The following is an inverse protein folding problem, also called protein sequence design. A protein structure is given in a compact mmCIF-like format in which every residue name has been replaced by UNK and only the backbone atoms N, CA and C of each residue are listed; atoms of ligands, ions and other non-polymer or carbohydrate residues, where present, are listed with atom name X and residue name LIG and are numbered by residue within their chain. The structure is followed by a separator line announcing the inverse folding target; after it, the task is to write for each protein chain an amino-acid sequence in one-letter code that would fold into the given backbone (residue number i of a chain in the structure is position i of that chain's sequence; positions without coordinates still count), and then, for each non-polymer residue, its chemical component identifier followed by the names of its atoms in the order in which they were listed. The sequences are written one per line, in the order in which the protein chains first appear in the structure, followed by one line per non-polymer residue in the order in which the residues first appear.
data_IF_601251800018
#
_entry.id   IF_601251800018
#
_cell.length_a   1.000
_cell.length_b   1.000
_cell.length_c   1.000
_cell.angle_alpha   90.00
_cell.angle_beta   90.00
_cell.angle_gamma   90.00
#
_symmetry.space_group_name_H-M   'P 1'
#
loop_
_entity.id
_entity.type
_entity.pdbx_description
1 polymer ?
#
# COMPACT_ATOMS: atom_id res chain seq x y z
N UNK A 1 21.26 -21.07 14.87
CA UNK A 1 20.21 -20.40 15.31
C UNK A 1 19.09 -20.67 14.36
N UNK A 2 17.69 -20.50 14.58
CA UNK A 2 16.39 -20.73 14.18
C UNK A 2 15.49 -19.27 13.64
N UNK A 3 15.70 -18.70 13.24
CA UNK A 3 14.69 -17.46 13.52
C UNK A 3 13.31 -17.01 13.01
N UNK A 4 12.74 -18.66 12.50
CA UNK A 4 11.01 -18.14 12.15
C UNK A 4 10.27 -17.24 12.97
N UNK A 5 10.86 -17.10 13.66
CA UNK A 5 10.02 -15.96 15.06
C UNK A 5 10.43 -14.68 15.41
N UNK A 6 11.30 -14.25 14.20
CA UNK A 6 12.51 -13.21 14.39
C UNK A 6 11.29 -11.79 14.56
N UNK A 7 11.64 -11.00 15.41
CA UNK A 7 12.58 -11.30 16.24
C UNK A 7 11.62 -11.00 17.88
N UNK A 8 10.98 -11.98 18.05
CA UNK A 8 10.10 -12.67 19.30
C UNK A 8 10.91 -13.84 19.66
N UNK A 9 12.01 -14.32 18.80
CA UNK A 9 12.88 -15.65 18.79
C UNK A 9 13.25 -15.86 20.24
N UNK A 10 13.73 -17.27 20.65
CA UNK A 10 14.48 -17.20 21.87
C UNK A 10 15.12 -18.23 21.18
N UNK A 11 16.61 -18.62 21.96
CA UNK A 11 17.62 -19.48 21.38
C UNK A 11 18.56 -20.12 22.41
N UNK A 12 18.62 -21.27 22.72
CA UNK A 12 19.79 -21.78 23.28
C UNK A 12 21.12 -22.19 23.03
N UNK A 13 22.15 -21.37 23.28
CA UNK A 13 23.38 -21.09 22.91
C UNK A 13 24.13 -22.45 23.67
N UNK A 14 24.57 -23.37 23.20
CA UNK A 14 25.67 -24.38 24.11
C UNK A 14 26.89 -23.97 23.75
N UNK A 15 27.58 -24.13 24.77
CA UNK A 15 29.16 -24.14 24.89
C UNK A 15 29.41 -25.70 25.27
N UNK A 16 30.21 -26.20 24.37
CA UNK A 16 30.85 -27.46 24.81
C UNK A 16 32.36 -27.85 24.57
N UNK A 17 32.80 -28.20 25.77
CA UNK A 17 34.34 -28.51 26.03
C UNK A 17 34.73 -29.62 26.42
N UNK A 18 35.53 -30.22 25.99
CA UNK A 18 36.40 -31.36 26.39
C UNK A 18 37.58 -31.70 26.26
N UNK A 19 38.18 -33.13 26.40
CA UNK A 19 39.24 -33.27 26.02
C UNK A 19 39.41 -33.95 24.33
N UNK A 20 40.98 -33.05 23.95
CA UNK A 20 41.03 -33.34 22.95
C UNK A 20 41.15 -34.87 22.13
N UNK A 21 42.81 -35.18 23.09
CA UNK A 21 43.48 -36.05 22.94
C UNK A 21 43.06 -37.30 23.67
N UNK A 22 43.12 -37.17 25.40
CA UNK A 22 42.76 -38.26 25.95
C UNK A 22 40.97 -38.76 25.83
N UNK A 23 40.79 -40.04 25.33
CA UNK A 23 39.97 -40.76 25.67
C UNK A 23 38.89 -40.55 27.15
N UNK A 24 38.05 -40.98 27.53
CA UNK A 24 37.31 -41.76 28.72
C UNK A 24 38.24 -42.35 29.73
N UNK A 25 38.58 -43.65 28.79
CA UNK A 25 39.74 -44.34 29.67
C UNK A 25 40.65 -43.61 30.13
N UNK A 26 41.09 -42.56 30.05
CA UNK A 26 42.43 -42.07 30.43
C UNK A 26 41.70 -40.38 31.31
N UNK A 27 41.23 -39.86 30.55
CA UNK A 27 40.69 -38.68 31.36
C UNK A 27 39.25 -38.55 31.46
N UNK A 28 38.20 -38.24 32.72
CA UNK A 28 36.72 -37.76 32.36
C UNK A 28 36.58 -36.87 33.49
N UNK A 29 35.76 -35.66 32.69
CA UNK A 29 35.20 -34.33 33.43
C UNK A 29 34.07 -34.78 33.71
N UNK A 30 34.45 -34.07 35.18
CA UNK A 30 32.91 -34.04 36.02
C UNK A 30 33.01 -32.84 36.93
N UNK A 31 31.12 -32.03 37.09
CA UNK A 31 31.79 -31.20 37.74
C UNK A 31 31.35 -30.97 39.02
N UNK A 32 32.29 -30.21 39.46
CA UNK A 32 32.93 -29.81 40.84
C UNK A 32 32.06 -30.03 41.78
N UNK A 33 30.88 -28.70 41.65
CA UNK A 33 29.86 -28.75 42.53
C UNK A 33 28.05 -29.24 42.25
N UNK A 34 28.32 -30.33 40.93
CA UNK A 34 27.45 -30.65 40.17
C UNK A 34 27.28 -29.76 39.13
N UNK A 35 26.60 -30.51 38.31
CA UNK A 35 25.91 -29.53 36.88
C UNK A 35 25.10 -28.29 37.08
N UNK A 36 23.97 -28.66 38.33
CA UNK A 36 23.36 -27.53 38.50
C UNK A 36 23.85 -25.95 39.21
N UNK A 37 24.98 -26.25 39.74
CA UNK A 37 25.63 -25.34 40.27
C UNK A 37 27.29 -25.02 40.22
N UNK A 38 27.95 -25.21 39.22
CA UNK A 38 28.85 -25.46 38.63
C UNK A 38 29.02 -24.20 38.00
N UNK A 39 28.12 -23.48 36.56
CA UNK A 39 27.59 -22.45 36.08
C UNK A 39 27.29 -21.65 36.67
N UNK A 40 27.81 -20.69 37.39
CA UNK A 40 27.24 -19.69 37.46
C UNK A 40 27.96 -17.92 36.60
N UNK A 41 26.74 -17.01 36.75
CA UNK A 41 26.59 -16.09 36.16
C UNK A 41 27.05 -15.12 36.94
N UNK A 42 27.70 -14.23 36.82
CA UNK A 42 27.68 -12.77 37.85
C UNK A 42 26.59 -12.31 37.74
N UNK A 43 25.95 -11.85 38.67
CA UNK A 43 24.30 -11.18 38.89
C UNK A 43 24.80 -9.55 37.67
N UNK A 44 25.46 -9.09 37.62
CA UNK A 44 26.04 -7.82 36.95
C UNK A 44 26.88 -8.35 35.75
N UNK A 45 27.29 -9.21 35.23
CA UNK A 45 27.86 -9.84 34.26
C UNK A 45 27.52 -9.62 32.63
N UNK A 46 25.97 -9.40 32.20
CA UNK A 46 25.34 -9.28 31.07
C UNK A 46 25.95 -7.68 30.68
N UNK A 47 26.60 -8.18 29.23
CA UNK A 47 26.96 -6.79 28.51
C UNK A 47 26.22 -6.91 27.51
N UNK A 48 25.04 -8.05 27.45
CA UNK A 48 24.47 -8.26 26.20
C UNK A 48 23.52 -7.04 25.54
N UNK A 49 23.72 -6.53 24.38
CA UNK A 49 22.77 -4.95 23.75
C UNK A 49 21.79 -5.78 23.71
N UNK A 50 21.53 -6.80 22.62
CA UNK A 50 20.51 -7.24 21.78
C UNK A 50 19.45 -8.28 22.36
N UNK A 51 20.09 -9.14 23.56
CA UNK A 51 19.97 -10.21 24.32
C UNK A 51 19.35 -10.12 25.75
N UNK A 52 18.64 -10.53 26.30
CA UNK A 52 18.33 -10.90 27.46
C UNK A 52 18.91 -12.65 28.11
N UNK A 53 20.05 -12.70 28.91
CA UNK A 53 19.78 -13.38 29.35
C UNK A 53 19.12 -14.16 30.50
N UNK A 54 18.32 -15.40 30.08
CA UNK A 54 17.25 -16.00 30.67
C UNK A 54 17.87 -16.47 31.87
N UNK A 55 18.63 -17.66 31.63
CA UNK A 55 19.24 -18.56 32.42
C UNK A 55 19.79 -19.59 31.56
N UNK A 56 20.79 -20.09 32.70
CA UNK A 56 21.66 -21.72 32.12
C UNK A 56 21.40 -22.68 32.41
N UNK A 57 22.04 -23.70 31.60
CA UNK A 57 21.82 -25.45 32.21
C UNK A 57 23.09 -26.15 31.94
N UNK A 58 23.78 -26.53 32.65
CA UNK A 58 24.75 -27.80 32.53
C UNK A 58 24.46 -29.11 32.61
N UNK A 59 25.15 -29.67 31.55
CA UNK A 59 25.36 -30.87 31.28
C UNK A 59 26.34 -31.55 31.11
N UNK A 60 26.77 -33.35 31.00
CA UNK A 60 27.33 -34.00 30.37
C UNK A 60 26.98 -34.77 29.37
N UNK A 61 27.95 -34.92 27.96
CA UNK A 61 27.59 -36.05 26.99
C UNK A 61 28.53 -36.37 26.74
N UNK A 62 28.50 -37.70 26.53
CA UNK A 62 29.80 -38.91 26.37
C UNK A 62 29.69 -38.79 24.15
N UNK A 63 30.54 -38.86 23.29
CA UNK A 63 30.63 -38.42 22.22
C UNK A 63 31.12 -39.48 21.69
N UNK A 64 30.68 -40.70 20.83
CA UNK A 64 31.56 -41.51 20.05
C UNK A 64 32.33 -40.91 19.14
N UNK A 65 33.86 -40.95 18.77
CA UNK A 65 34.29 -40.51 17.22
C UNK A 65 35.10 -41.85 17.21
N UNK A 66 35.54 -41.80 15.92
CA UNK A 66 36.53 -42.40 14.94
C UNK A 66 37.76 -43.08 15.63
N UNK A 67 38.43 -42.04 16.63
CA UNK A 67 39.40 -42.17 17.43
C UNK A 67 38.80 -42.82 19.25
N UNK A 68 38.06 -42.86 19.33
CA UNK A 68 36.93 -43.39 20.53
C UNK A 68 36.46 -42.61 21.20
N UNK A 69 35.84 -43.15 22.85
CA UNK A 69 34.75 -42.47 23.47
C UNK A 69 35.50 -40.96 24.37
N UNK A 70 34.47 -39.98 24.02
CA UNK A 70 35.19 -38.81 25.09
C UNK A 70 33.99 -37.96 25.60
N UNK A 71 34.64 -37.65 27.12
CA UNK A 71 33.38 -36.53 27.98
C UNK A 71 33.33 -35.60 27.53
N UNK A 72 32.25 -34.97 26.85
CA UNK A 72 31.97 -33.64 26.60
C UNK A 72 31.18 -32.85 28.04
N UNK A 73 31.81 -31.58 28.28
CA UNK A 73 30.89 -31.03 28.65
C UNK A 73 29.98 -29.68 28.25
N UNK A 74 29.11 -29.80 28.61
CA UNK A 74 28.27 -28.96 27.74
C UNK A 74 27.19 -27.95 28.54
N UNK A 75 27.42 -26.34 28.27
CA UNK A 75 26.46 -25.70 29.06
C UNK A 75 25.38 -24.85 27.85
N UNK A 76 24.39 -24.85 28.19
CA UNK A 76 23.22 -24.12 27.57
C UNK A 76 22.74 -22.39 27.89
N UNK A 77 23.22 -21.50 27.26
CA UNK A 77 22.76 -20.02 27.72
C UNK A 77 21.39 -19.77 26.87
N UNK A 78 20.40 -19.23 27.50
CA UNK A 78 19.33 -19.16 26.78
C UNK A 78 18.95 -17.83 27.38
N UNK A 79 18.96 -17.01 25.43
CA UNK A 79 19.29 -15.94 25.32
C UNK A 79 17.74 -16.06 24.51
N UNK A 80 17.17 -14.34 24.96
CA UNK A 80 15.74 -13.97 24.52
C UNK A 80 15.95 -12.72 23.80
N UNK A 81 15.82 -12.11 22.44
CA UNK A 81 16.19 -11.44 22.02
C UNK A 81 15.42 -9.95 22.51
N UNK A 82 15.61 -8.84 22.43
CA UNK A 82 14.88 -7.58 23.16
C UNK A 82 13.89 -6.88 21.82
N UNK A 83 12.96 -7.19 21.73
CA UNK A 83 11.97 -6.52 20.63
C UNK A 83 11.85 -5.01 20.44
N UNK A 84 12.05 -4.55 21.45
CA UNK A 84 11.61 -2.75 21.86
C UNK A 84 12.52 -2.13 20.25
N UNK A 85 13.80 -2.44 20.11
CA UNK A 85 14.49 -2.15 18.75
C UNK A 85 13.49 -2.22 17.54
N UNK A 86 13.14 -3.41 17.15
CA UNK A 86 12.23 -3.58 16.19
C UNK A 86 11.09 -2.91 15.68
N UNK A 87 9.98 -3.39 16.91
CA UNK A 87 8.92 -2.30 17.37
C UNK A 87 9.06 -0.95 17.07
N UNK A 88 9.93 -0.40 17.23
CA UNK A 88 10.18 1.63 17.18
C UNK A 88 10.63 1.71 15.77
N UNK A 89 11.73 0.74 14.91
CA UNK A 89 12.28 0.90 13.82
C UNK A 89 11.41 0.20 12.33
N UNK A 90 10.74 -0.44 12.90
CA UNK A 90 9.68 -1.28 11.56
C UNK A 90 8.85 -1.69 11.91
N UNK A 91 8.05 -1.81 13.13
CA UNK A 91 6.64 -2.11 13.31
C UNK A 91 5.87 -0.70 13.06
N UNK A 92 6.32 0.67 14.20
CA UNK A 92 5.99 1.34 13.95
C UNK A 92 5.78 2.20 12.66
N UNK A 93 6.71 2.17 12.26
CA UNK A 93 6.87 2.78 10.88
C UNK A 93 5.57 2.40 9.85
N UNK A 94 6.06 0.58 9.95
CA UNK A 94 4.73 0.38 8.94
C UNK A 94 3.02 0.16 9.63
N UNK A 95 3.53 0.03 10.75
CA UNK A 95 1.64 0.85 11.11
C UNK A 95 0.91 2.33 10.67
N UNK A 96 2.05 3.24 10.98
CA UNK A 96 1.49 4.49 10.60
C UNK A 96 1.82 4.54 8.73
N UNK A 97 2.15 3.92 7.88
CA UNK A 97 2.29 3.78 6.66
C UNK A 97 0.79 2.89 6.18
N UNK A 98 0.75 2.12 6.87
CA UNK A 98 -1.13 1.07 6.66
C UNK A 98 -2.08 2.14 7.08
N UNK A 99 -2.03 2.94 8.04
CA UNK A 99 -3.11 3.84 8.39
C UNK A 99 -2.94 5.24 7.50
N UNK A 100 -1.90 5.56 6.90
CA UNK A 100 -1.89 7.03 5.95
C UNK A 100 -2.31 6.30 4.82
N UNK A 101 -1.93 4.97 4.42
CA UNK A 101 -3.18 4.50 3.03
C UNK A 101 -4.38 4.56 2.90
N UNK A 102 -4.82 4.12 4.22
CA UNK A 102 -6.62 4.49 4.62
C UNK A 102 -7.04 5.51 4.88
N UNK A 103 -6.14 6.90 5.41
CA UNK A 103 -6.94 7.88 5.23
C UNK A 103 -7.23 8.51 4.00
N UNK A 104 -6.29 7.71 3.00
CA UNK A 104 -7.08 8.59 1.49
C UNK A 104 -8.50 8.12 1.06
N UNK A 105 -8.61 6.66 2.27
CA UNK A 105 -10.42 6.88 1.42
C UNK A 105 -11.03 8.17 1.98
N UNK A 106 -10.72 8.44 2.68
CA UNK A 106 -11.81 10.32 3.26
C UNK A 106 -10.97 11.01 2.22
N UNK A 107 -10.70 11.15 1.35
CA UNK A 107 -10.20 12.12 0.51
C UNK A 107 -11.59 12.32 -0.42
N UNK A 108 -11.58 13.52 -1.06
CA UNK A 108 -12.55 13.64 -2.01
C UNK A 108 -12.16 12.85 -3.22
N UNK A 109 -12.97 12.45 -3.86
CA UNK A 109 -12.78 12.12 -5.34
C UNK A 109 -12.52 12.92 -6.63
N UNK A 110 -12.79 13.65 -6.30
CA UNK A 110 -12.13 14.94 -7.28
C UNK A 110 -11.27 15.19 -7.41
N UNK A 111 -10.12 15.13 -6.18
CA UNK A 111 -8.94 15.29 -6.08
C UNK A 111 -8.24 14.14 -6.45
N UNK A 112 -8.38 13.58 -7.57
CA UNK A 112 -7.60 12.41 -8.40
C UNK A 112 -5.79 11.86 -8.32
N UNK A 113 -5.29 13.14 -8.78
CA UNK A 113 -3.58 13.74 -8.76
C UNK A 113 -3.19 13.72 -6.67
N UNK A 114 -3.97 13.97 -6.50
CA UNK A 114 -3.54 13.87 -5.17
C UNK A 114 -3.96 12.46 -4.41
N UNK A 115 -4.70 11.20 -4.45
CA UNK A 115 -5.28 10.26 -3.92
C UNK A 115 -4.32 9.17 -4.59
N UNK A 116 -4.00 9.53 -5.89
CA UNK A 116 -2.25 8.63 -6.67
C UNK A 116 -1.37 9.22 -5.70
N UNK A 117 -0.78 10.04 -5.82
CA UNK A 117 0.31 10.59 -4.75
C UNK A 117 0.39 9.76 -3.96
N UNK A 118 -0.62 10.20 -2.64
CA UNK A 118 -0.60 9.25 -1.72
C UNK A 118 -0.57 7.67 -1.77
N UNK A 119 -1.25 7.04 -2.18
CA UNK A 119 -1.34 5.76 -2.83
C UNK A 119 0.34 5.20 -3.06
N UNK A 120 0.81 5.97 -4.00
CA UNK A 120 2.17 5.45 -4.44
C UNK A 120 3.43 5.73 -4.02
N UNK A 121 3.17 6.79 -3.07
CA UNK A 121 3.96 7.22 -1.80
C UNK A 121 4.19 6.02 -0.51
N UNK A 122 2.67 5.64 -0.37
CA UNK A 122 2.91 4.80 0.71
C UNK A 122 3.58 3.21 0.15
N UNK A 123 3.17 3.08 -1.02
CA UNK A 123 3.85 1.72 -2.07
C UNK A 123 5.05 1.94 -1.61
N UNK A 124 5.93 2.92 -2.26
CA UNK A 124 7.52 3.35 -2.18
C UNK A 124 8.22 3.41 -0.41
N UNK A 125 7.10 3.98 0.28
CA UNK A 125 7.47 4.33 1.48
C UNK A 125 7.50 2.60 2.64
N UNK A 126 6.56 1.79 1.81
CA UNK A 126 6.73 0.43 2.90
C UNK A 126 7.79 -0.24 1.83
N UNK A 127 8.45 -0.10 0.98
CA UNK A 127 9.10 -0.77 -0.23
C UNK A 127 10.47 -0.63 0.62
N UNK A 128 10.91 0.61 0.79
CA UNK A 128 11.89 1.27 1.47
C UNK A 128 12.25 0.54 2.81
N UNK A 129 11.06 0.37 3.93
CA UNK A 129 11.19 0.13 5.19
C UNK A 129 11.36 -1.19 5.07
N UNK A 130 10.68 -2.03 4.08
CA UNK A 130 11.07 -3.54 3.79
C UNK A 130 12.69 -3.48 3.71
N UNK A 131 13.29 -3.12 2.82
CA UNK A 131 14.20 -3.47 2.43
C UNK A 131 15.22 -2.70 3.77
N UNK A 132 15.37 -1.88 4.71
CA UNK A 132 16.07 -1.51 5.97
C UNK A 132 15.59 -2.16 6.53
N UNK A 133 14.36 -2.40 7.14
CA UNK A 133 13.99 -4.34 8.16
C UNK A 133 15.20 -5.41 7.56
N UNK A 134 15.55 -5.75 6.22
CA UNK A 134 16.02 -6.77 5.93
C UNK A 134 17.49 -6.47 6.05
N UNK A 135 17.95 -5.45 5.74
CA UNK A 135 19.12 -5.10 5.74
C UNK A 135 19.59 -5.15 6.89
N UNK A 136 19.05 -4.89 8.78
CA UNK A 136 19.29 -5.34 9.33
C UNK A 136 19.44 -6.62 10.07
N UNK A 137 19.18 -7.69 9.20
CA UNK A 137 18.78 -9.09 9.53
C UNK A 137 19.98 -9.91 8.85
N UNK A 138 20.54 -11.18 9.33
CA UNK A 138 20.97 -11.78 8.32
C UNK A 138 20.06 -12.34 7.28
N UNK A 139 21.01 -12.70 5.91
CA UNK A 139 19.66 -13.32 4.81
C UNK A 139 19.72 -14.85 5.35
N UNK A 140 18.43 -15.42 5.22
CA UNK A 140 17.74 -16.47 5.56
C UNK A 140 17.39 -16.86 4.87
N UNK A 141 17.30 -17.91 4.05
CA UNK A 141 16.30 -18.46 2.72
C UNK A 141 15.04 -18.66 2.72
N UNK A 142 14.31 -18.98 4.49
CA UNK A 142 13.07 -18.94 5.05
C UNK A 142 12.75 -17.64 5.16
N UNK A 143 11.02 -17.44 5.40
CA UNK A 143 10.43 -16.25 5.52
C UNK A 143 9.95 -16.31 7.07
N UNK A 144 11.01 -15.10 8.13
CA UNK A 144 10.39 -14.54 9.24
C UNK A 144 9.33 -14.20 9.35
N UNK A 145 8.92 -14.32 10.64
CA UNK A 145 7.65 -13.59 11.44
C UNK A 145 7.52 -11.99 10.77
N UNK A 146 8.55 -11.39 11.01
CA UNK A 146 8.47 -10.09 10.27
C UNK A 146 8.35 -9.86 9.17
N UNK A 147 9.02 -10.54 8.39
CA UNK A 147 8.90 -10.69 6.72
C UNK A 147 6.97 -11.25 6.29
N UNK A 148 6.79 -11.73 7.35
CA UNK A 148 4.45 -12.22 7.23
C UNK A 148 4.35 -10.58 7.48
N UNK A 149 4.70 -9.85 8.26
CA UNK A 149 3.96 -9.04 9.16
C UNK A 149 4.41 -7.53 7.87
N UNK A 150 5.32 -7.68 7.07
CA UNK A 150 5.63 -6.88 6.03
C UNK A 150 5.12 -6.84 5.10
N UNK A 151 4.66 -8.32 4.82
CA UNK A 151 4.24 -8.80 3.50
C UNK A 151 2.61 -8.67 3.55
N UNK A 152 2.12 -8.78 4.72
CA UNK A 152 0.47 -8.56 4.79
C UNK A 152 0.36 -6.84 4.66
N UNK A 153 1.00 -6.38 6.09
CA UNK A 153 1.29 -4.70 5.57
C UNK A 153 1.03 -4.14 4.22
N UNK A 154 2.42 -4.89 3.47
CA UNK A 154 2.66 -4.37 1.68
C UNK A 154 1.32 -4.38 1.32
N UNK A 155 0.60 -5.87 1.29
CA UNK A 155 -0.90 -6.55 0.82
C UNK A 155 -1.64 -5.11 0.87
N UNK A 156 -2.01 -4.63 1.81
CA UNK A 156 -2.83 -3.78 2.40
C UNK A 156 -2.81 -2.39 2.39
N UNK A 157 -1.99 -1.46 1.88
CA UNK A 157 -1.29 -0.57 1.22
C UNK A 157 -1.50 -0.74 -0.48
N UNK A 158 -0.93 -1.69 -1.04
CA UNK A 158 -1.33 -2.17 -2.39
C UNK A 158 -2.69 -2.22 -2.54
N UNK A 159 -3.58 -2.84 -1.94
CA UNK A 159 -4.83 -2.63 -2.00
C UNK A 159 -5.82 -1.40 -1.94
N UNK A 160 -5.53 -0.50 -1.37
CA UNK A 160 -5.88 0.46 -0.74
C UNK A 160 -5.47 1.51 -2.45
N UNK A 161 -4.18 0.86 -3.19
CA UNK A 161 -4.39 1.14 -4.50
C UNK A 161 -5.09 0.87 -5.46
N UNK A 162 -5.44 -0.33 -5.88
CA UNK A 162 -6.30 -1.29 -6.35
C UNK A 162 -8.04 -0.62 -6.30
N UNK A 163 -8.57 -0.34 -4.75
CA UNK A 163 -9.54 0.55 -4.50
C UNK A 163 -9.44 1.45 -4.98
N UNK A 164 -8.47 2.48 -5.20
CA UNK A 164 -8.49 3.41 -5.91
C UNK A 164 -9.10 3.58 -7.64
N UNK A 165 -8.01 2.50 -7.87
CA UNK A 165 -8.11 2.57 -9.21
C UNK A 165 -9.35 2.24 -10.07
N UNK A 166 -10.31 1.22 -9.06
CA UNK A 166 -11.43 0.28 -9.22
C UNK A 166 -12.40 2.07 -9.30
N UNK A 167 -12.31 2.60 -7.95
CA UNK A 167 -13.31 4.11 -7.40
C UNK A 167 -12.76 4.78 -8.97
N UNK A 168 -11.56 4.91 -9.70
CA UNK A 168 -11.84 5.93 -10.73
C UNK A 168 -12.44 5.34 -11.88
N UNK A 169 -12.11 4.29 -12.47
CA UNK A 169 -12.60 3.06 -13.34
C UNK A 169 -14.31 3.59 -13.22
N UNK A 170 -14.74 3.34 -12.22
CA UNK A 170 -16.41 3.45 -11.72
C UNK A 170 -16.78 4.72 -12.06
N UNK A 171 -16.21 5.62 -11.85
CA UNK A 171 -16.21 7.62 -12.04
C UNK A 171 -16.49 7.68 -13.37
N UNK A 172 -15.12 7.50 -13.74
CA UNK A 172 -15.40 7.24 -15.56
C UNK A 172 -16.55 6.60 -15.98
N UNK A 173 -17.02 5.87 -15.48
CA UNK A 173 -17.80 4.84 -16.49
C UNK A 173 -19.50 5.83 -16.39
N UNK A 174 -19.43 5.67 -14.92
CA UNK A 174 -20.75 6.68 -14.70
C UNK A 174 -20.68 7.77 -15.29
N UNK A 175 -19.56 8.99 -15.52
CA UNK A 175 -19.61 9.91 -16.17
C UNK A 175 -20.35 9.79 -17.53
N UNK A 176 -19.56 8.82 -18.47
CA UNK A 176 -19.72 8.63 -19.71
C UNK A 176 -21.06 7.95 -20.09
N UNK A 177 -21.79 7.20 -19.09
CA UNK A 177 -23.33 6.45 -19.18
C UNK A 177 -23.97 8.26 -19.13
N UNK A 178 -23.99 8.69 -18.31
CA UNK A 178 -24.22 10.09 -17.24
C UNK A 178 -23.92 11.27 -18.54
N UNK A 179 -23.45 11.75 -19.06
CA UNK A 179 -22.90 12.17 -20.48
C UNK A 179 -24.40 11.82 -21.40
N UNK A 180 -24.25 10.61 -21.80
CA UNK A 180 -24.76 9.92 -23.22
C UNK A 180 -26.35 10.05 -22.59
N UNK A 181 -26.46 10.11 -21.43
CA UNK A 181 -27.93 10.06 -21.09
C UNK A 181 -28.66 11.87 -21.30
N UNK A 182 -27.77 12.66 -20.45
CA UNK A 182 -27.83 13.96 -20.64
C UNK A 182 -27.74 14.44 -22.34
N UNK A 183 -27.08 13.73 -23.17
CA UNK A 183 -27.34 14.28 -25.00
C UNK A 183 -28.58 13.83 -25.37
N UNK A 184 -28.97 11.97 -25.01
CA UNK A 184 -30.48 11.66 -25.59
C UNK A 184 -31.39 12.16 -24.98
N UNK A 185 -31.96 12.97 -23.88
CA UNK A 185 -32.67 13.94 -23.63
C UNK A 185 -32.55 15.18 -23.79
N UNK A 186 -31.29 16.10 -24.59
CA UNK A 186 -31.15 17.03 -25.62
C UNK A 186 -31.63 16.90 -26.59
N UNK A 187 -31.75 15.79 -27.04
CA UNK A 187 -32.57 15.28 -28.25
C UNK A 187 -33.58 14.55 -28.39
N UNK A 188 -34.80 15.45 -27.82
CA UNK A 188 -35.96 14.63 -28.31
C UNK A 188 -36.60 14.72 -29.47
N UNK A 189 -36.61 13.13 -29.69
CA UNK A 189 -37.78 12.64 -31.12
C UNK A 189 -38.28 13.30 -31.34
N UNK A 190 -37.90 14.69 -32.20
CA UNK A 190 -39.55 15.41 -33.15
C UNK A 190 -40.09 14.03 -33.05
N UNK A 191 -41.35 13.39 -32.65
CA UNK A 191 -42.58 13.22 -32.97
C UNK A 191 -43.21 13.70 -34.23
N UNK A 192 -42.59 13.89 -35.32
CA UNK A 192 -43.62 14.26 -36.33
C UNK A 192 -45.11 14.35 -36.29
N UNK A 193 -46.35 15.35 -35.76
CA UNK A 193 -47.33 15.14 -35.84
C UNK A 193 -47.49 14.95 -37.53
N UNK A 194 -48.84 13.85 -37.16
CA UNK A 194 -49.63 13.17 -38.78
C UNK A 194 -50.16 14.30 -38.92
N UNK A 195 -49.63 15.25 -40.22
CA UNK A 195 -50.64 15.57 -40.31
C UNK A 195 -50.75 15.42 -41.99
N UNK A 196 -52.17 14.94 -41.88
CA UNK A 196 -53.50 14.53 -43.26
C UNK A 196 -53.24 15.56 -43.87
N UNK A 197 -52.41 15.00 -45.23
CA UNK A 197 -52.24 15.91 -46.16
C UNK A 197 -53.37 15.63 -48.01
N UNK A 198 -54.49 16.52 -47.28
CA UNK A 198 -54.82 16.65 -49.17
C UNK A 198 -54.41 16.86 -50.18
N UNK A 199 -54.40 16.04 -51.33
CA UNK A 199 -53.80 16.00 -52.24
C UNK A 199 -54.34 17.16 -52.94
N UNK A 200 -54.00 17.82 -53.98
CA UNK A 200 -54.56 18.30 -55.16
C UNK A 200 -53.28 18.65 -56.52
N UNK A 201 -53.83 18.36 -57.45
CA UNK A 201 -52.80 17.57 -58.98
C UNK A 201 -52.41 18.83 -59.67
N UNK A 202 -51.32 18.40 -60.00
CA UNK A 202 -50.49 18.99 -61.51
C UNK A 202 -51.12 20.31 -62.05
N UNK A 203 -50.23 21.18 -62.29
CA UNK A 203 -50.13 21.93 -64.03
C UNK A 203 -48.04 22.09 -63.90
N UNK A 204 -47.86 21.76 -65.36
CA UNK A 204 -46.40 22.34 -65.54
C UNK A 204 -46.60 24.03 -65.93
N UNK A 205 -45.02 23.77 -66.00
CA UNK A 205 -43.91 24.37 -67.20
C UNK A 205 -42.85 24.85 -66.69
N UNK A 206 -42.12 25.37 -67.49
CA UNK A 206 -40.41 25.03 -68.29
C UNK A 206 -39.78 26.02 -68.10
N UNK A 207 -38.67 25.37 -68.67
CA UNK A 207 -36.78 26.60 -69.37
C UNK A 207 -35.91 26.76 -67.76
N UNK A 208 -35.10 26.30 -67.95
CA UNK A 208 -33.83 26.40 -69.16
C UNK A 208 -33.09 27.47 -68.57
N UNK A 209 -31.66 26.44 -67.73
CA UNK A 209 -30.19 27.20 -68.57
C UNK A 209 -29.17 28.33 -67.49
N UNK A 210 -28.04 28.78 -66.98
CA UNK A 210 -26.98 27.96 -67.20
C UNK A 210 -25.71 28.47 -66.24
N UNK A 211 -24.82 27.16 -66.37
CA UNK A 211 -23.39 27.23 -65.97
C UNK A 211 -22.91 28.44 -65.92
N UNK A 212 -21.14 28.43 -66.25
CA UNK A 212 -20.40 28.57 -64.88
C UNK A 212 -19.03 29.14 -64.57
N UNK A 213 -18.67 29.33 -63.76
CA UNK A 213 -17.16 29.86 -63.44
C UNK A 213 -16.06 31.05 -63.56
N UNK A 214 -15.11 31.60 -62.80
CA UNK A 214 -14.02 31.38 -62.90
C UNK A 214 -12.50 32.30 -61.89
N UNK A 215 -11.60 31.28 -62.14
CA UNK A 215 -10.40 31.29 -61.52
C UNK A 215 -9.72 32.41 -60.99
N UNK A 216 -8.84 32.88 -60.23
CA UNK A 216 -7.20 32.97 -60.29
C UNK A 216 -6.82 32.75 -59.00
N UNK A 217 -5.10 32.31 -59.08
CA UNK A 217 -4.36 32.33 -57.94
C UNK A 217 -3.44 33.32 -58.17
N UNK A 218 -2.41 33.39 -56.89
CA UNK A 218 -1.03 33.97 -57.01
C UNK A 218 -0.89 34.86 -55.88
N UNK A 219 0.27 35.13 -55.31
CA UNK A 219 1.22 34.86 -54.77
C UNK A 219 1.76 34.95 -53.63
N UNK A 220 2.79 34.58 -53.02
CA UNK A 220 4.51 34.98 -52.28
C UNK A 220 3.94 35.16 -50.66
N UNK A 221 4.64 35.02 -49.84
CA UNK A 221 5.69 34.13 -49.09
C UNK A 221 6.17 34.74 -47.63
N UNK A 222 6.13 33.17 -47.00
CA UNK A 222 7.84 33.07 -46.07
C UNK A 222 7.69 34.43 -44.43
N UNK A 223 7.82 33.74 -43.84
CA UNK A 223 8.58 33.17 -42.88
C UNK A 223 8.40 33.21 -41.27
N UNK A 224 8.82 32.07 -40.73
CA UNK A 224 9.55 32.50 -39.19
C UNK A 224 8.31 32.61 -37.71
N UNK A 225 8.56 31.91 -37.22
CA UNK A 225 8.84 31.73 -35.53
C UNK A 225 9.11 33.10 -34.42
N UNK A 226 8.29 33.11 -33.67
CA UNK A 226 8.59 33.31 -32.03
C UNK A 226 6.99 33.36 -31.16
N UNK A 227 7.94 33.29 -30.02
CA UNK A 227 7.18 32.93 -29.24
C UNK A 227 6.63 33.63 -28.06
N UNK A 228 5.40 33.23 -27.04
CA UNK A 228 5.29 33.41 -25.55
C UNK A 228 4.35 34.74 -25.75
N UNK A 229 3.21 34.79 -24.96
CA UNK A 229 2.56 35.20 -23.77
C UNK A 229 2.11 36.92 -23.78
N UNK A 230 0.81 37.17 -23.68
CA UNK A 230 0.09 38.06 -23.07
C UNK A 230 -1.32 38.15 -23.56
N UNK A 231 -2.11 37.86 -22.29
CA UNK A 231 -3.42 38.78 -22.13
C UNK A 231 -3.76 40.02 -22.67
N UNK A 232 -5.08 39.70 -22.95
CA UNK A 232 -5.86 40.83 -22.83
C UNK A 232 -6.00 42.37 -23.77
N UNK A 233 -7.91 42.06 -23.89
CA UNK A 233 -8.35 43.21 -24.52
C UNK A 233 -8.43 43.97 -25.84
N UNK A 234 -9.57 43.64 -26.46
CA UNK A 234 -11.06 44.73 -26.85
C UNK A 234 -10.19 45.52 -28.40
N UNK A 235 -11.11 45.79 -29.27
CA UNK A 235 -11.87 46.59 -29.90
C UNK A 235 -12.65 46.40 -30.17
N UNK A 236 -13.96 47.69 -30.01
CA UNK A 236 -14.22 48.39 -30.93
C UNK A 236 -15.08 48.17 -32.00
N UNK A 237 -16.61 47.87 -31.76
CA UNK A 237 -17.51 48.35 -33.21
C UNK A 237 -18.56 49.37 -32.32
N UNK A 238 -18.13 50.58 -33.51
CA UNK A 238 -19.40 51.84 -33.17
C UNK A 238 -20.53 51.54 -33.89
N UNK A 239 -21.61 51.56 -33.92
CA UNK A 239 -23.08 51.76 -34.14
C UNK A 239 -23.75 52.45 -33.21
N UNK A 240 -24.24 53.28 -33.48
CA UNK A 240 -25.57 54.86 -32.82
C UNK A 240 -26.86 54.09 -32.37
N UNK A 241 -27.42 54.13 -31.79
CA UNK A 241 -28.92 54.31 -32.04
C UNK A 241 -29.39 54.06 -30.92
N UNK A 242 -30.57 55.19 -30.21
CA UNK A 242 -31.06 55.72 -29.12
C UNK A 242 -32.56 54.96 -28.69
N UNK A 243 -32.64 54.23 -27.47
CA UNK A 243 -34.21 54.34 -27.33
C UNK A 243 -34.82 53.63 -25.96
N UNK A 244 -35.19 54.58 -25.01
CA UNK A 244 -35.81 54.00 -23.67
C UNK A 244 -37.17 52.94 -23.72
N UNK A 245 -37.06 52.03 -22.67
CA UNK A 245 -38.14 51.62 -22.16
C UNK A 245 -38.41 50.14 -21.74
N UNK A 246 -37.85 49.72 -21.24
CA UNK A 246 -38.99 48.16 -20.52
C UNK A 246 -38.21 47.00 -20.48
N UNK A 247 -38.10 46.71 -19.02
CA UNK A 247 -38.38 45.39 -18.69
C UNK A 247 -39.99 45.04 -18.61
N UNK A 248 -40.01 43.17 -18.89
CA UNK A 248 -39.89 42.40 -17.85
C UNK A 248 -39.20 40.98 -18.40
N UNK A 249 -38.95 40.13 -17.48
CA UNK A 249 -39.08 38.58 -17.91
C UNK A 249 -37.96 37.69 -18.45
N UNK A 250 -37.08 37.17 -17.44
CA UNK A 250 -36.47 35.89 -16.81
C UNK A 250 -36.53 34.90 -17.89
N UNK A 251 -35.12 34.90 -18.43
CA UNK A 251 -34.60 33.12 -18.83
C UNK A 251 -33.38 33.27 -18.32
N UNK A 252 -33.62 33.34 -16.90
CA UNK A 252 -32.14 32.82 -15.72
C UNK A 252 -32.28 31.04 -16.49
N UNK A 253 -31.11 31.39 -17.10
CA UNK A 253 -30.31 29.58 -17.76
C UNK A 253 -30.68 28.85 -16.24
N UNK A 254 -31.12 27.68 -16.21
CA UNK A 254 -30.94 26.83 -15.20
C UNK A 254 -29.74 26.43 -14.93
N UNK A 255 -28.66 26.95 -14.26
CA UNK A 255 -27.20 26.26 -14.51
C UNK A 255 -27.79 24.84 -13.57
N UNK A 256 -26.89 24.01 -14.41
CA UNK A 256 -27.22 22.08 -14.66
C UNK A 256 -26.80 22.07 -13.11
N UNK A 257 -27.69 21.73 -12.51
CA UNK A 257 -27.38 21.50 -10.45
C UNK A 257 -26.45 20.55 -10.71
N UNK A 258 -25.31 20.62 -10.29
CA UNK A 258 -24.35 19.80 -10.08
C UNK A 258 -24.58 18.74 -8.75
N UNK A 259 -25.01 18.03 -9.81
CA UNK A 259 -25.39 15.92 -9.16
C UNK A 259 -24.10 16.35 -7.93
N UNK A 260 -24.67 16.25 -6.76
CA UNK A 260 -23.69 16.37 -5.40
C UNK A 260 -22.91 14.83 -5.62
N UNK A 261 -21.38 15.07 -5.62
CA UNK A 261 -20.75 13.24 -6.05
C UNK A 261 -21.00 12.71 -4.52
N UNK A 262 -22.44 11.60 -5.19
CA UNK A 262 -22.35 10.76 -3.96
C UNK A 262 -21.47 9.70 -3.43
N UNK A 263 -20.75 9.94 -2.82
CA UNK A 263 -19.33 9.48 -2.19
C UNK A 263 -19.62 7.83 -3.21
N UNK A 264 -18.99 7.11 -3.38
CA UNK A 264 -18.83 5.70 -4.17
C UNK A 264 -19.68 4.92 -2.84
N UNK A 265 -20.38 4.09 -3.07
CA UNK A 265 -20.87 2.76 -2.23
C UNK A 265 -19.14 2.27 -1.89
N UNK A 266 -18.39 1.85 -2.73
CA UNK A 266 -16.97 1.51 -2.34
C UNK A 266 -15.80 2.06 -0.81
N UNK A 267 -16.07 3.40 -1.40
CA UNK A 267 -15.33 4.02 -0.69
C UNK A 267 -15.80 4.10 0.96
N UNK A 268 -17.12 3.98 0.95
CA UNK A 268 -17.89 4.04 2.61
C UNK A 268 -17.61 2.71 3.18
N UNK A 269 -17.60 0.98 2.19
CA UNK A 269 -17.85 0.59 2.33
C UNK A 269 -15.53 0.11 2.93
N UNK A 270 -15.07 0.37 2.36
CA UNK A 270 -13.46 0.17 2.52
C UNK A 270 -13.04 1.20 4.08
N UNK A 271 -13.51 2.16 4.07
CA UNK A 271 -13.51 2.81 5.71
C UNK A 271 -13.75 1.90 6.87
N UNK A 272 -14.16 1.61 6.29
CA UNK A 272 -14.63 -0.07 7.38
C UNK A 272 -13.84 -1.16 7.50
N UNK A 273 -14.05 -1.59 6.38
CA UNK A 273 -13.61 -3.16 6.03
C UNK A 273 -11.89 -2.91 6.03
N UNK A 274 -11.51 -1.94 5.55
CA UNK A 274 -9.69 -2.11 5.56
C UNK A 274 -8.96 -2.05 7.30
N UNK A 275 -10.15 -0.47 8.16
CA UNK A 275 -9.43 -1.30 9.30
C UNK A 275 -9.65 -2.26 10.17
N UNK A 276 -10.59 -2.94 9.89
CA UNK A 276 -11.44 -3.70 10.99
C UNK A 276 -10.53 -5.16 10.43
N UNK A 277 -10.14 -5.31 9.03
CA UNK A 277 -9.47 -6.58 8.49
C UNK A 277 -7.89 -5.93 9.49
N UNK A 278 -7.38 -4.95 9.12
CA UNK A 278 -5.96 -4.34 9.71
C UNK A 278 -5.87 -5.01 10.70
N UNK A 279 -7.03 -4.82 12.24
CA UNK A 279 -6.91 -4.62 13.47
C UNK A 279 -7.31 -5.97 13.98
N UNK A 280 -7.76 -7.06 12.90
CA UNK A 280 -8.25 -8.28 13.35
C UNK A 280 -7.02 -9.04 13.41
N UNK A 281 -6.28 -8.58 12.27
CA UNK A 281 -4.66 -9.23 11.59
C UNK A 281 -3.95 -8.61 12.78
N UNK A 282 -3.47 -7.48 13.09
CA UNK A 282 -2.87 -6.95 14.41
C UNK A 282 -3.16 -8.05 15.99
N UNK A 283 -4.43 -8.23 16.16
CA UNK A 283 -4.69 -8.83 17.14
C UNK A 283 -3.69 -10.36 16.74
N UNK A 284 -4.57 -10.85 16.01
CA UNK A 284 -4.02 -12.61 15.55
C UNK A 284 -2.35 -12.77 15.83
N UNK A 285 -1.47 -11.29 15.18
CA UNK A 285 -0.18 -11.42 14.96
C UNK A 285 0.26 -11.25 15.89
N UNK A 286 0.41 -10.01 16.89
CA UNK A 286 0.59 -10.20 18.31
C UNK A 286 0.33 -11.17 19.20
N UNK A 287 -1.05 -11.81 19.13
CA UNK A 287 -1.25 -12.90 20.36
C UNK A 287 -0.44 -14.09 19.86
N UNK A 288 -0.42 -14.38 18.34
CA UNK A 288 0.10 -15.15 18.40
C UNK A 288 1.62 -15.89 18.74
N UNK A 289 2.59 -14.69 17.83
CA UNK A 289 3.90 -14.80 18.24
C UNK A 289 4.28 -13.79 19.68
N UNK A 290 3.26 -13.52 20.31
CA UNK A 290 3.76 -13.39 21.86
C UNK A 290 3.70 -14.21 22.52
N UNK A 291 2.73 -15.09 22.21
CA UNK A 291 1.99 -16.11 23.12
C UNK A 291 3.10 -17.33 23.01
N UNK A 292 3.54 -17.74 21.55
CA UNK A 292 4.52 -18.84 21.32
C UNK A 292 5.60 -18.95 22.59
N UNK A 293 5.37 -20.28 23.39
CA UNK A 293 6.35 -20.18 24.61
C UNK A 293 7.86 -20.76 23.84
N UNK A 294 8.80 -20.14 24.01
CA UNK A 294 10.09 -20.23 23.25
C UNK A 294 10.47 -21.94 23.63
N UNK A 295 10.02 -22.41 22.64
CA UNK A 295 10.39 -23.91 22.18
C UNK A 295 12.24 -24.53 22.31
N UNK A 296 12.60 -24.26 23.90
CA UNK A 296 13.77 -24.27 24.33
C UNK A 296 13.66 -25.78 24.83
N UNK A 297 13.75 -26.61 24.44
CA UNK A 297 13.85 -28.22 24.55
C UNK A 297 15.03 -28.11 25.72
N UNK A 298 15.02 -28.48 27.04
CA UNK A 298 15.76 -28.39 27.92
C UNK A 298 15.32 -27.71 29.24
N UNK A 299 14.52 -27.03 29.16
CA UNK A 299 13.99 -25.97 30.42
C UNK A 299 13.34 -27.39 31.42
N UNK A 300 13.93 -27.38 32.07
CA UNK A 300 12.67 -28.24 33.37
C UNK A 300 12.31 -26.74 34.17
N UNK A 301 10.89 -26.06 33.94
CA UNK A 301 10.49 -25.35 34.88
C UNK A 301 10.45 -25.78 36.29
N UNK A 302 10.89 -25.79 37.13
CA UNK A 302 11.09 -25.76 38.20
C UNK A 302 9.86 -24.99 38.82
N UNK A 303 8.90 -25.43 38.62
CA UNK A 303 7.51 -25.30 39.92
C UNK A 303 7.82 -25.71 40.97
#
# INVERSE_FOLDING_TARGET
MQLEDFPMDAHACPLKFGSYAYPVSEVVYTWTQGAAKSVVVAEDGSRLNQYHLIGQTAGTEDINTSRGQYTVMMAHFYLKRKIGYFVIQTYMPCFMTVILSQVSFWLNRESVPARTVFGVTTVLTMTTLSISARNSLPKVAYATAMDWFIAVCYAFVFSALIEFATVNYFTKRSWAWDGKKALEAQHPKKRDPMVLYKKPNNTCSAGVNYTPNLTKDLSASISTISNTTSVQLRSVGIGVGMGMGGSPSDVKALDPKKTYNSVSKIDKMSRIVFPVLFGTFNLVYWATYLNREPVVKGVVTST
#
